data_IF_406469453089
#
_entry.id   IF_406469453089
#
_cell.length_a   1.000
_cell.length_b   1.000
_cell.length_c   1.000
_cell.angle_alpha   90.00
_cell.angle_beta   90.00
_cell.angle_gamma   90.00
#
_symmetry.space_group_name_H-M   'P 1'
#
loop_
_entity.id
_entity.type
_entity.pdbx_description
1 polymer ?
#
# COMPACT_ATOMS: atom_id res chain seq x y z
N UNK A 1 -22.23 -20.31 -34.17
CA UNK A 1 -22.85 -19.33 -35.47
C UNK A 1 -22.65 -18.38 -34.58
N UNK A 2 -21.31 -17.30 -35.32
CA UNK A 2 -21.27 -16.38 -36.34
C UNK A 2 -21.24 -15.08 -35.75
N UNK A 3 -20.10 -14.39 -35.61
CA UNK A 3 -18.91 -13.45 -36.20
C UNK A 3 -20.02 -12.03 -36.07
N UNK A 4 -19.22 -11.00 -35.70
CA UNK A 4 -18.32 -10.48 -36.45
C UNK A 4 -16.88 -9.77 -35.78
N UNK A 5 -16.29 -9.63 -36.68
CA UNK A 5 -14.59 -8.96 -36.34
C UNK A 5 -14.84 -7.45 -37.65
N UNK A 6 -14.55 -6.36 -36.75
CA UNK A 6 -14.37 -5.38 -38.26
C UNK A 6 -12.59 -4.87 -38.22
N UNK A 7 -12.21 -5.47 -39.65
CA UNK A 7 -10.69 -5.19 -39.48
C UNK A 7 -10.67 -4.08 -40.61
N UNK A 8 -10.27 -3.38 -40.54
CA UNK A 8 -10.24 -2.17 -42.32
C UNK A 8 -8.44 -1.79 -42.66
N UNK A 9 -7.89 -2.08 -43.62
CA UNK A 9 -6.66 -1.67 -43.92
C UNK A 9 -7.28 -1.01 -45.28
N UNK A 10 -6.04 -0.72 -46.09
CA UNK A 10 -5.50 -0.17 -47.57
C UNK A 10 -6.42 1.20 -47.99
N UNK A 11 -6.30 1.98 -48.98
CA UNK A 11 -4.60 1.76 -49.95
C UNK A 11 -4.47 3.13 -50.35
N UNK A 12 -2.93 3.45 -50.29
CA UNK A 12 -2.43 3.56 -51.42
C UNK A 12 -3.29 5.12 -52.62
N UNK A 13 -2.12 5.94 -52.51
CA UNK A 13 -2.67 6.32 -54.13
C UNK A 13 -1.36 6.91 -53.78
N UNK A 14 -0.22 7.13 -55.50
CA UNK A 14 0.82 7.70 -55.74
C UNK A 14 1.00 8.73 -56.88
N UNK A 15 1.78 9.38 -56.73
CA UNK A 15 2.72 10.27 -58.40
C UNK A 15 3.41 11.14 -57.84
N UNK A 16 4.60 10.61 -58.42
CA UNK A 16 5.35 10.78 -59.46
C UNK A 16 5.98 12.65 -59.01
N UNK A 17 7.69 12.56 -59.46
CA UNK A 17 8.46 11.92 -60.30
C UNK A 17 9.69 12.74 -60.33
N UNK A 18 11.40 12.00 -60.31
CA UNK A 18 12.30 12.03 -60.94
C UNK A 18 13.54 13.46 -61.03
N UNK A 19 14.62 13.83 -60.35
CA UNK A 19 15.70 13.36 -60.86
C UNK A 19 16.78 13.06 -60.05
N UNK A 20 17.52 12.40 -60.15
CA UNK A 20 19.06 12.21 -60.45
C UNK A 20 20.23 12.64 -59.15
N UNK A 21 21.30 11.68 -58.91
CA UNK A 21 22.44 11.92 -59.15
C UNK A 21 23.32 12.57 -59.22
N UNK A 22 24.13 13.38 -57.90
CA UNK A 22 26.02 12.87 -57.84
C UNK A 22 26.07 13.38 -56.74
N UNK A 23 27.01 12.05 -56.13
CA UNK A 23 28.48 12.23 -55.94
C UNK A 23 28.87 12.97 -54.09
N UNK A 24 28.81 11.62 -53.72
CA UNK A 24 29.91 11.50 -52.79
C UNK A 24 31.05 12.13 -52.88
N UNK A 25 32.41 12.49 -51.86
CA UNK A 25 33.09 13.40 -51.67
C UNK A 25 33.64 14.27 -52.18
N UNK A 26 33.70 15.22 -50.74
CA UNK A 26 34.05 16.08 -50.61
C UNK A 26 33.81 16.85 -48.72
N UNK A 27 34.53 15.58 -47.93
CA UNK A 27 34.18 16.16 -46.55
C UNK A 27 35.67 15.20 -45.99
N UNK A 28 36.78 15.82 -46.76
CA UNK A 28 38.29 15.75 -46.53
C UNK A 28 39.57 16.40 -47.15
N UNK A 29 38.29 18.22 -46.60
CA UNK A 29 40.08 19.08 -46.64
C UNK A 29 39.68 20.35 -45.85
N UNK A 30 39.81 20.44 -44.67
CA UNK A 30 40.02 21.91 -43.48
C UNK A 30 41.09 21.17 -42.25
N UNK A 31 42.57 21.11 -43.49
CA UNK A 31 43.55 21.92 -42.16
C UNK A 31 44.70 22.20 -43.17
N UNK A 32 45.40 23.26 -42.37
CA UNK A 32 46.02 24.32 -42.94
C UNK A 32 45.52 25.26 -43.91
N UNK A 33 45.68 26.55 -43.81
CA UNK A 33 47.20 27.70 -43.16
C UNK A 33 46.53 28.78 -42.31
N UNK A 34 47.29 28.92 -41.48
CA UNK A 34 47.35 30.25 -40.78
C UNK A 34 48.08 30.82 -41.28
N UNK A 35 48.10 31.87 -41.54
CA UNK A 35 49.79 32.99 -41.86
C UNK A 35 49.27 34.08 -41.00
N UNK A 36 50.44 34.76 -40.72
CA UNK A 36 50.76 35.67 -39.48
C UNK A 36 50.86 37.14 -40.24
N UNK A 37 49.83 38.08 -39.77
CA UNK A 37 50.17 39.56 -40.05
C UNK A 37 51.05 40.09 -38.73
N UNK A 38 51.48 40.80 -38.96
CA UNK A 38 52.14 42.03 -37.79
C UNK A 38 51.83 42.98 -37.61
N UNK A 39 52.49 43.72 -36.54
CA UNK A 39 51.98 44.99 -35.97
C UNK A 39 51.51 46.22 -36.66
N UNK A 40 51.60 46.33 -38.01
CA UNK A 40 51.84 47.60 -38.83
C UNK A 40 50.22 48.07 -39.28
N UNK A 41 49.04 47.45 -38.92
CA UNK A 41 48.18 47.61 -39.97
C UNK A 41 46.66 48.09 -39.08
N UNK A 42 47.17 48.48 -38.15
CA UNK A 42 46.31 48.54 -37.06
C UNK A 42 46.05 50.58 -37.37
N UNK A 43 46.39 51.08 -37.86
CA UNK A 43 46.64 52.31 -37.91
C UNK A 43 45.36 52.60 -39.19
N UNK A 44 44.49 52.12 -40.26
CA UNK A 44 43.73 52.54 -41.69
C UNK A 44 42.35 51.77 -41.24
N UNK A 45 41.68 51.59 -40.71
CA UNK A 45 40.48 51.38 -41.26
C UNK A 45 39.61 52.20 -39.99
N UNK A 46 38.51 53.15 -40.03
CA UNK A 46 37.88 53.50 -39.35
C UNK A 46 37.03 52.60 -38.35
N UNK A 47 35.83 52.67 -37.29
CA UNK A 47 34.66 51.77 -37.01
C UNK A 47 33.87 51.69 -37.89
N UNK A 48 33.80 50.16 -38.86
CA UNK A 48 32.71 49.57 -39.82
C UNK A 48 31.89 49.12 -39.11
N UNK A 49 30.65 49.79 -38.65
CA UNK A 49 29.35 49.40 -38.02
C UNK A 49 29.05 48.16 -38.96
N UNK A 50 29.71 47.02 -39.20
CA UNK A 50 29.02 45.62 -39.52
C UNK A 50 27.62 45.80 -38.93
N UNK A 51 26.40 45.81 -39.82
CA UNK A 51 24.88 45.24 -39.23
C UNK A 51 25.06 43.80 -39.31
N UNK A 52 24.53 42.67 -38.44
CA UNK A 52 24.40 41.77 -38.20
C UNK A 52 23.13 41.06 -39.74
N UNK A 53 23.42 39.91 -40.68
CA UNK A 53 22.56 39.46 -41.12
C UNK A 53 21.27 39.19 -40.34
N UNK A 54 20.20 39.50 -40.76
CA UNK A 54 18.58 39.00 -39.90
C UNK A 54 18.47 37.76 -40.49
N UNK A 55 19.38 36.72 -40.24
CA UNK A 55 18.86 35.67 -40.01
C UNK A 55 19.84 34.65 -39.13
N UNK A 56 20.40 34.74 -38.33
CA UNK A 56 20.74 33.98 -36.94
C UNK A 56 19.42 32.81 -36.56
N UNK A 57 19.12 31.63 -36.75
CA UNK A 57 18.22 31.40 -36.12
C UNK A 57 19.41 30.81 -34.45
N UNK A 58 18.79 31.21 -33.98
CA UNK A 58 19.44 30.69 -32.34
C UNK A 58 20.07 29.51 -32.66
N UNK A 59 20.54 29.31 -31.50
CA UNK A 59 21.50 27.84 -31.51
C UNK A 59 19.87 27.03 -30.29
N UNK A 60 19.90 26.49 -30.79
CA UNK A 60 18.46 25.42 -30.19
C UNK A 60 18.68 25.64 -28.72
N UNK A 61 18.06 26.09 -28.03
CA UNK A 61 18.20 25.48 -26.53
C UNK A 61 18.19 24.56 -26.00
N UNK A 62 19.31 23.91 -25.47
CA UNK A 62 19.07 22.65 -25.03
C UNK A 62 17.89 22.11 -23.75
N UNK A 63 16.64 21.46 -24.96
CA UNK A 63 15.75 20.59 -24.92
C UNK A 63 16.32 19.80 -23.25
N UNK A 64 15.95 19.67 -22.29
CA UNK A 64 16.08 19.09 -21.00
C UNK A 64 17.24 19.72 -20.10
N UNK A 65 16.74 20.66 -19.92
CA UNK A 65 17.14 20.99 -18.16
C UNK A 65 16.29 19.38 -17.73
N UNK A 66 17.16 18.33 -17.33
CA UNK A 66 17.09 17.26 -16.18
C UNK A 66 16.15 18.26 -14.73
N UNK A 67 15.12 17.85 -14.48
CA UNK A 67 14.68 18.71 -13.28
C UNK A 67 15.72 18.39 -12.32
N UNK A 68 16.13 19.69 -11.75
CA UNK A 68 17.38 19.10 -11.09
C UNK A 68 17.69 18.34 -10.26
N UNK A 69 17.99 17.50 -9.79
CA UNK A 69 17.79 16.44 -8.23
C UNK A 69 17.98 17.57 -7.13
N UNK A 70 16.70 17.86 -6.39
CA UNK A 70 17.07 18.56 -5.37
C UNK A 70 16.42 17.85 -4.21
N UNK A 71 17.28 17.98 -2.80
CA UNK A 71 16.83 17.38 -1.89
C UNK A 71 15.84 17.98 -1.09
N UNK A 72 14.34 17.23 -1.34
CA UNK A 72 13.16 18.00 -0.46
C UNK A 72 12.77 18.07 1.21
N UNK A 73 13.58 16.66 1.96
CA UNK A 73 13.58 16.90 3.16
C UNK A 73 14.79 16.23 3.34
N UNK A 74 15.30 16.53 4.89
CA UNK A 74 16.22 15.47 5.45
C UNK A 74 16.14 15.39 6.46
N UNK A 75 16.18 13.94 6.48
CA UNK A 75 15.28 13.03 7.98
C UNK A 75 16.98 12.64 8.28
N UNK A 76 17.56 12.76 9.71
CA UNK A 76 18.34 12.82 10.36
C UNK A 76 19.87 13.00 9.76
N UNK A 77 20.13 11.62 8.41
CA UNK A 77 21.43 12.06 7.94
C UNK A 77 21.10 11.38 6.51
N UNK A 78 19.96 10.71 6.01
CA UNK A 78 19.47 10.43 4.60
C UNK A 78 18.36 11.53 4.23
N UNK A 79 18.94 11.74 2.91
CA UNK A 79 18.14 12.85 2.13
C UNK A 79 17.30 12.34 1.01
N UNK A 80 16.28 13.15 1.09
CA UNK A 80 15.09 12.51 0.66
C UNK A 80 14.86 13.49 -0.82
N UNK A 81 14.97 12.49 -1.87
CA UNK A 81 14.80 13.67 -3.12
C UNK A 81 13.39 14.09 -3.64
N UNK A 82 13.49 14.90 -4.39
CA UNK A 82 12.28 15.05 -5.24
C UNK A 82 11.73 13.95 -6.38
N UNK A 83 13.08 13.27 -6.99
CA UNK A 83 12.96 12.09 -7.51
C UNK A 83 12.04 10.78 -7.54
N UNK A 84 12.61 10.74 -6.02
CA UNK A 84 11.73 9.86 -5.31
C UNK A 84 10.46 9.99 -5.02
N UNK A 85 10.16 11.02 -4.67
CA UNK A 85 8.85 11.74 -3.95
C UNK A 85 7.97 11.40 -5.71
N UNK A 86 8.74 12.07 -6.98
CA UNK A 86 7.66 11.86 -7.68
C UNK A 86 7.34 10.26 -8.28
N UNK A 87 8.26 9.29 -8.11
CA UNK A 87 8.39 8.10 -8.26
C UNK A 87 7.71 7.33 -7.65
N UNK A 88 7.23 7.82 -6.35
CA UNK A 88 6.39 7.57 -5.16
C UNK A 88 4.83 7.74 -6.18
N UNK A 89 4.56 9.01 -6.29
CA UNK A 89 3.51 9.64 -6.44
C UNK A 89 3.06 8.44 -8.12
N UNK A 90 4.17 8.29 -9.22
CA UNK A 90 3.64 7.76 -10.45
C UNK A 90 3.42 6.61 -10.12
N UNK A 91 3.63 5.62 -9.33
CA UNK A 91 3.61 4.66 -8.94
C UNK A 91 2.25 4.38 -8.16
N UNK A 92 1.95 5.27 -7.18
CA UNK A 92 0.97 5.49 -6.37
C UNK A 92 -1.10 5.39 -7.59
N UNK A 93 -0.46 6.31 -8.36
CA UNK A 93 -1.54 6.64 -9.83
C UNK A 93 -1.09 5.60 -10.94
N UNK A 94 -0.48 4.69 -11.00
CA UNK A 94 -0.55 3.63 -11.89
C UNK A 94 -1.60 2.57 -11.19
N UNK A 95 -1.45 2.21 -9.39
CA UNK A 95 -1.73 1.28 -9.14
C UNK A 95 -3.88 1.48 -8.54
N UNK A 96 -3.83 2.88 -8.67
CA UNK A 96 -4.97 3.48 -8.02
C UNK A 96 -6.01 4.52 -8.82
N UNK A 97 -5.55 3.98 -10.15
CA UNK A 97 -6.05 5.36 -11.61
C UNK A 97 -7.50 5.59 -11.08
N UNK A 98 -8.54 5.19 -10.91
CA UNK A 98 -9.54 5.76 -10.89
C UNK A 98 -10.17 6.84 -9.74
N UNK A 99 -9.52 6.38 -8.47
CA UNK A 99 -10.02 7.09 -7.16
C UNK A 99 -9.29 8.48 -6.61
N UNK A 100 -7.72 8.30 -6.98
CA UNK A 100 -6.80 8.69 -6.58
C UNK A 100 -6.80 10.25 -7.56
N UNK A 101 -7.22 10.44 -9.17
CA UNK A 101 -7.68 11.29 -9.41
C UNK A 101 -8.14 12.56 -9.55
N UNK A 102 -8.76 12.63 -8.08
CA UNK A 102 -9.95 14.00 -7.21
C UNK A 102 -8.90 14.62 -6.45
N UNK A 103 -7.51 14.18 -6.16
CA UNK A 103 -6.88 14.94 -5.20
C UNK A 103 -5.48 15.91 -5.63
N UNK A 104 -5.70 17.20 -5.53
CA UNK A 104 -5.00 17.69 -6.03
C UNK A 104 -3.46 17.19 -5.89
N UNK A 105 -2.57 17.44 -7.09
CA UNK A 105 -1.16 16.92 -6.99
C UNK A 105 -0.19 17.03 -5.51
N UNK A 106 -0.32 18.80 -5.12
CA UNK A 106 0.24 19.35 -4.50
C UNK A 106 0.01 18.36 -3.26
N UNK A 107 -1.34 18.25 -2.64
CA UNK A 107 -1.41 17.66 -1.17
C UNK A 107 -1.12 15.78 -1.67
N UNK A 108 -1.26 15.40 -2.60
CA UNK A 108 -0.39 14.08 -2.96
C UNK A 108 0.62 13.93 -2.57
N UNK A 109 1.69 14.82 -2.71
CA UNK A 109 2.93 15.38 -2.86
C UNK A 109 3.13 15.36 -1.46
N UNK A 110 2.49 16.07 -1.00
CA UNK A 110 2.88 16.28 0.73
C UNK A 110 2.36 15.20 1.80
N UNK A 111 1.33 14.38 1.10
CA UNK A 111 1.40 13.10 2.25
C UNK A 111 2.22 12.03 1.43
N UNK A 112 2.85 11.81 0.35
CA UNK A 112 3.81 11.14 0.19
C UNK A 112 5.16 11.24 0.81
N UNK A 113 5.43 12.67 0.73
CA UNK A 113 6.47 13.06 1.75
C UNK A 113 6.47 12.62 2.82
N UNK A 114 5.44 13.32 3.71
CA UNK A 114 5.37 12.97 5.69
C UNK A 114 5.46 11.06 5.32
N UNK A 115 4.96 10.29 4.45
CA UNK A 115 5.22 9.14 4.33
C UNK A 115 6.24 8.65 3.82
N UNK A 116 7.36 9.09 3.15
CA UNK A 116 8.45 8.65 2.92
C UNK A 116 9.23 9.16 4.30
N UNK A 117 8.96 10.54 4.51
CA UNK A 117 9.76 10.85 5.91
C UNK A 117 9.98 9.80 7.20
N UNK A 118 8.81 9.09 6.78
CA UNK A 118 8.21 7.81 8.37
C UNK A 118 8.96 6.46 8.16
N UNK A 119 9.03 6.27 6.54
CA UNK A 119 9.56 5.04 5.81
C UNK A 119 11.27 5.43 6.18
N UNK A 120 11.79 6.34 5.83
CA UNK A 120 12.92 6.78 6.44
C UNK A 120 13.47 6.71 8.06
N UNK A 121 13.25 7.26 8.79
CA UNK A 121 13.15 7.18 9.66
C UNK A 121 13.14 6.30 10.68
N UNK A 122 11.86 5.25 10.42
CA UNK A 122 12.11 4.01 10.76
C UNK A 122 13.15 2.70 10.32
N UNK A 123 13.33 2.88 9.14
CA UNK A 123 14.52 2.10 8.57
C UNK A 123 15.89 2.76 9.49
N UNK A 124 16.47 3.95 9.80
CA UNK A 124 17.36 4.51 10.36
C UNK A 124 17.15 3.43 11.88
N UNK A 125 16.10 4.07 12.72
CA UNK A 125 15.97 3.36 13.73
C UNK A 125 15.90 1.76 13.79
N UNK A 126 15.84 1.23 12.83
CA UNK A 126 15.61 -0.42 12.72
C UNK A 126 17.19 -0.82 12.41
N UNK A 127 18.15 0.19 11.95
CA UNK A 127 19.31 -0.09 11.23
C UNK A 127 20.34 0.76 13.15
N UNK A 128 20.05 1.20 13.59
CA UNK A 128 20.19 1.63 14.88
C UNK A 128 20.20 0.64 16.15
N UNK A 129 19.19 0.37 15.68
CA UNK A 129 18.66 -1.00 16.88
C UNK A 129 19.43 -2.16 16.25
N UNK A 130 20.36 -2.25 15.37
CA UNK A 130 20.67 -3.26 14.62
C UNK A 130 19.80 -4.77 14.17
N UNK A 131 18.48 -4.44 13.66
CA UNK A 131 17.78 -4.97 12.99
C UNK A 131 18.37 -5.25 11.76
N UNK A 132 18.30 -6.61 11.34
CA UNK A 132 19.27 -7.12 9.73
C UNK A 132 18.25 -8.11 9.43
N UNK A 133 18.21 -7.82 7.61
CA UNK A 133 17.48 -8.56 6.62
C UNK A 133 18.69 -9.46 6.17
N UNK A 134 19.05 -10.39 6.36
CA UNK A 134 19.96 -10.90 5.41
C UNK A 134 19.39 -11.86 3.98
N UNK A 135 20.83 -12.25 3.18
CA UNK A 135 20.36 -12.38 1.92
C UNK A 135 18.92 -13.67 1.55
N UNK A 136 19.16 -14.45 2.71
CA UNK A 136 18.50 -15.72 2.82
C UNK A 136 16.96 -15.68 3.28
N UNK A 137 16.52 -14.19 4.02
CA UNK A 137 15.25 -13.68 4.13
C UNK A 137 14.65 -13.34 2.92
N UNK A 138 15.27 -12.28 2.48
CA UNK A 138 15.05 -11.36 0.56
C UNK A 138 15.03 -12.57 0.27
N UNK A 139 15.44 -13.78 0.02
CA UNK A 139 15.05 -14.47 -0.94
C UNK A 139 13.83 -15.16 -0.90
N UNK A 140 13.49 -15.48 0.65
CA UNK A 140 12.41 -16.33 0.92
C UNK A 140 11.11 -14.72 0.76
N UNK A 141 11.03 -13.69 0.92
CA UNK A 141 10.46 -12.91 0.96
C UNK A 141 10.04 -12.54 -0.89
N UNK A 142 10.75 -12.68 -1.41
CA UNK A 142 10.52 -12.55 -2.74
C UNK A 142 9.88 -13.92 -3.12
N UNK A 143 10.30 -15.17 -2.74
CA UNK A 143 9.22 -16.30 -2.90
C UNK A 143 7.92 -16.01 -1.95
N UNK A 144 7.66 -15.54 -1.65
CA UNK A 144 6.18 -15.34 -0.36
C UNK A 144 5.58 -13.98 -1.89
N UNK A 145 6.17 -13.32 -1.86
CA UNK A 145 5.57 -12.51 -3.46
C UNK A 145 5.00 -13.13 -4.30
N UNK A 146 5.91 -13.73 -5.04
CA UNK A 146 5.89 -14.92 -5.82
C UNK A 146 4.65 -16.01 -5.61
N UNK A 147 4.68 -16.18 -4.70
CA UNK A 147 3.46 -17.03 -4.08
C UNK A 147 2.22 -16.40 -3.94
N UNK A 148 2.12 -15.13 -3.57
CA UNK A 148 1.12 -14.35 -2.92
C UNK A 148 0.20 -14.09 -4.53
N UNK A 149 1.32 -13.76 -5.37
CA UNK A 149 0.47 -13.40 -7.47
C UNK A 149 0.43 -14.66 -8.27
N UNK A 150 0.67 -16.24 -7.45
CA UNK A 150 0.52 -17.15 -7.76
C UNK A 150 1.32 -17.57 -9.52
N UNK A 151 2.54 -16.84 -9.04
CA UNK A 151 3.86 -17.05 -10.10
C UNK A 151 4.66 -17.16 -9.98
N UNK A 152 5.72 -17.93 -10.68
CA UNK A 152 7.09 -18.28 -10.54
C UNK A 152 8.21 -16.93 -10.03
N UNK A 153 8.77 -17.56 -9.34
CA UNK A 153 10.21 -16.18 -8.95
C UNK A 153 10.50 -15.81 -10.37
N UNK A 154 11.05 -16.73 -11.19
CA UNK A 154 11.19 -16.44 -12.83
C UNK A 154 10.18 -15.57 -13.63
N UNK A 155 9.19 -15.66 -13.52
CA UNK A 155 8.20 -14.64 -13.93
C UNK A 155 7.91 -13.86 -13.38
N UNK A 156 8.02 -13.35 -11.91
CA UNK A 156 8.29 -12.41 -11.25
C UNK A 156 8.90 -11.21 -11.53
N UNK A 157 10.58 -11.96 -11.72
CA UNK A 157 11.36 -11.03 -12.22
C UNK A 157 11.68 -10.35 -13.77
N UNK A 158 10.56 -11.47 -14.53
CA UNK A 158 10.31 -10.58 -15.81
C UNK A 158 9.20 -9.48 -15.57
N UNK A 159 8.19 -10.02 -14.90
CA UNK A 159 7.52 -8.53 -14.79
C UNK A 159 7.83 -7.35 -14.02
N UNK A 160 8.74 -7.55 -13.17
CA UNK A 160 9.20 -6.25 -12.52
C UNK A 160 10.32 -5.70 -13.10
N UNK A 161 11.40 -6.33 -14.40
CA UNK A 161 11.78 -5.37 -15.33
C UNK A 161 11.02 -5.00 -16.48
N UNK A 162 9.98 -5.69 -17.12
CA UNK A 162 9.06 -4.97 -17.83
C UNK A 162 8.23 -3.44 -17.45
N UNK A 163 7.80 -3.75 -15.89
CA UNK A 163 7.15 -2.67 -14.75
C UNK A 163 8.58 -1.55 -14.83
N UNK A 164 9.84 -1.52 -15.60
CA UNK A 164 10.84 -0.70 -15.45
C UNK A 164 11.58 -0.67 -14.42
N UNK A 165 11.70 -1.65 -13.06
CA UNK A 165 12.31 -2.11 -12.31
C UNK A 165 13.15 -2.90 -11.80
N UNK A 166 14.66 -2.48 -11.26
CA UNK A 166 15.77 -3.24 -11.66
C UNK A 166 15.61 -4.49 -10.38
N UNK A 167 16.05 -5.97 -11.14
CA UNK A 167 16.39 -6.82 -9.73
C UNK A 167 16.72 -6.51 -8.65
N UNK A 168 18.05 -5.60 -8.59
CA UNK A 168 18.27 -4.66 -7.40
C UNK A 168 17.52 -3.73 -6.27
N UNK A 169 16.70 -2.95 -7.25
CA UNK A 169 15.56 -1.96 -6.74
C UNK A 169 14.86 -2.97 -5.88
N UNK A 170 14.09 -4.02 -6.43
CA UNK A 170 13.65 -4.74 -6.04
C UNK A 170 14.03 -5.56 -5.06
N UNK A 171 15.28 -5.64 -4.72
CA UNK A 171 15.62 -6.62 -3.90
C UNK A 171 15.54 -6.01 -2.29
N UNK A 172 16.01 -4.48 -2.47
CA UNK A 172 16.45 -3.65 -1.63
C UNK A 172 14.81 -3.37 -0.74
N UNK A 173 13.40 -3.47 -1.84
CA UNK A 173 12.20 -2.71 -1.26
C UNK A 173 12.13 -3.95 -0.44
N UNK A 174 12.02 -5.10 -1.01
CA UNK A 174 11.86 -6.53 -0.20
C UNK A 174 12.81 -6.47 1.07
N UNK A 175 13.91 -6.08 1.20
CA UNK A 175 14.85 -5.77 2.46
C UNK A 175 14.63 -4.84 3.28
N UNK A 176 13.96 -3.80 3.11
CA UNK A 176 13.33 -2.77 3.36
C UNK A 176 12.04 -2.87 4.32
N UNK A 177 10.72 -3.58 3.64
CA UNK A 177 9.75 -4.04 4.38
C UNK A 177 10.16 -5.72 5.23
N UNK A 178 10.97 -6.23 4.98
CA UNK A 178 11.74 -7.34 6.37
C UNK A 178 12.24 -6.87 7.08
N UNK A 179 12.59 -5.21 7.53
CA UNK A 179 13.72 -4.93 8.06
C UNK A 179 12.34 -3.91 9.29
N UNK A 180 11.42 -3.05 8.59
CA UNK A 180 10.55 -2.55 9.27
C UNK A 180 9.19 -3.51 10.11
N UNK A 181 9.42 -5.01 9.33
CA UNK A 181 8.43 -5.71 9.76
C UNK A 181 8.88 -6.12 11.13
N UNK A 182 10.17 -6.86 11.10
CA UNK A 182 11.00 -6.83 11.73
C UNK A 182 11.15 -6.19 13.67
N UNK A 183 11.18 -4.75 13.20
CA UNK A 183 11.32 -3.28 13.95
C UNK A 183 10.36 -3.27 14.64
N UNK A 184 8.99 -3.35 14.08
CA UNK A 184 7.58 -3.64 14.56
C UNK A 184 7.22 -4.77 15.53
N UNK A 185 7.73 -6.20 15.27
CA UNK A 185 7.62 -6.83 15.85
C UNK A 185 8.17 -6.90 17.41
N UNK A 186 9.41 -6.60 17.22
CA UNK A 186 10.44 -5.99 18.42
C UNK A 186 9.82 -4.88 18.81
N UNK A 187 9.27 -3.91 18.71
CA UNK A 187 8.91 -3.07 19.33
C UNK A 187 7.48 -3.06 20.01
N UNK A 188 6.90 -4.15 19.53
CA UNK A 188 4.75 -3.99 19.82
C UNK A 188 5.13 -5.44 21.06
N UNK A 189 5.84 -6.69 20.15
CA UNK A 189 6.02 -7.92 21.47
C UNK A 189 6.14 -7.57 23.01
N UNK A 190 7.11 -6.88 23.39
CA UNK A 190 7.61 -6.10 25.02
C UNK A 190 6.44 -5.31 25.47
N UNK A 191 5.35 -4.87 24.93
CA UNK A 191 4.70 -3.86 25.08
C UNK A 191 2.92 -4.68 25.47
N UNK A 192 2.98 -5.86 24.72
CA UNK A 192 1.95 -6.41 25.02
C UNK A 192 2.00 -7.34 26.31
N UNK A 193 1.93 -7.21 27.20
CA UNK A 193 1.11 -8.17 28.03
C UNK A 193 0.12 -8.80 28.41
N UNK A 194 -0.24 -10.00 28.26
CA UNK A 194 -1.28 -10.56 28.63
C UNK A 194 -1.41 -11.18 30.13
N UNK A 195 -1.62 -10.98 31.21
CA UNK A 195 -2.09 -11.49 32.40
C UNK A 195 -3.19 -12.95 32.20
N UNK A 196 -2.75 -13.94 33.33
CA UNK A 196 -3.20 -15.00 33.62
C UNK A 196 -4.65 -14.68 33.80
N UNK A 197 -5.32 -13.77 34.68
CA UNK A 197 -6.35 -12.94 34.85
C UNK A 197 -7.23 -12.66 33.51
N UNK A 198 -6.68 -11.96 32.53
CA UNK A 198 -6.75 -12.01 31.59
C UNK A 198 -7.80 -13.33 30.52
N UNK A 199 -6.31 -14.11 30.50
CA UNK A 199 -6.93 -15.18 30.26
C UNK A 199 -8.12 -16.15 31.09
N UNK A 200 -8.19 -16.21 31.91
CA UNK A 200 -8.85 -16.93 32.92
C UNK A 200 -10.57 -16.20 32.66
N UNK A 201 -10.43 -14.75 32.76
CA UNK A 201 -11.37 -14.18 32.05
C UNK A 201 -12.10 -14.28 31.12
N UNK A 202 -11.51 -14.38 29.85
CA UNK A 202 -11.38 -15.07 28.01
C UNK A 202 -12.16 -16.43 28.21
N UNK A 203 -11.59 -17.21 29.06
CA UNK A 203 -11.73 -18.46 29.01
C UNK A 203 -13.12 -18.64 29.68
N UNK A 204 -13.87 -18.20 30.81
CA UNK A 204 -15.18 -17.88 31.19
C UNK A 204 -16.38 -17.30 30.45
N UNK A 205 -15.28 -16.15 30.00
CA UNK A 205 -16.51 -15.61 28.57
C UNK A 205 -17.20 -16.40 27.79
N UNK A 206 -15.83 -16.98 27.22
CA UNK A 206 -15.73 -18.27 26.12
C UNK A 206 -17.05 -19.22 26.58
N UNK A 207 -16.84 -19.74 27.86
CA UNK A 207 -17.83 -21.39 28.49
C UNK A 207 -19.09 -20.62 28.66
N UNK A 208 -19.20 -19.58 28.69
CA UNK A 208 -20.74 -18.99 29.01
C UNK A 208 -21.68 -18.57 27.84
N UNK A 209 -21.02 -18.83 26.84
CA UNK A 209 -21.71 -18.46 25.22
C UNK A 209 -21.57 -19.06 23.79
N UNK A 210 -22.32 -20.10 24.21
CA UNK A 210 -22.81 -21.19 23.17
C UNK A 210 -24.05 -20.20 22.19
N UNK A 211 -24.15 -18.70 22.75
CA UNK A 211 -24.57 -17.87 21.88
C UNK A 211 -23.90 -16.69 21.98
N UNK A 212 -22.49 -16.63 21.78
CA UNK A 212 -21.68 -15.44 22.43
C UNK A 212 -22.12 -14.44 20.76
N UNK A 213 -21.83 -13.26 21.11
CA UNK A 213 -22.42 -12.06 19.71
C UNK A 213 -20.92 -12.88 18.66
N UNK A 214 -19.81 -13.08 18.99
CA UNK A 214 -18.91 -13.62 17.93
C UNK A 214 -19.11 -14.37 16.97
N UNK A 215 -20.45 -14.91 17.34
CA UNK A 215 -21.00 -15.67 15.97
C UNK A 215 -21.75 -14.36 14.78
N UNK A 216 -20.94 -13.48 14.73
CA UNK A 216 -21.35 -12.31 13.81
C UNK A 216 -20.31 -11.79 13.26
N UNK A 217 -20.41 -11.27 12.13
CA UNK A 217 -19.83 -10.65 11.01
C UNK A 217 -20.35 -9.00 11.09
N UNK A 218 -19.42 -8.35 11.74
CA UNK A 218 -19.33 -7.05 11.58
C UNK A 218 -18.42 -6.15 10.78
N UNK A 219 -19.05 -5.41 9.63
CA UNK A 219 -18.27 -4.34 9.18
C UNK A 219 -18.29 -3.22 9.85
N UNK A 220 -17.54 -2.22 10.40
CA UNK A 220 -17.33 -1.15 10.92
C UNK A 220 -16.18 0.15 9.91
N UNK A 221 -17.05 1.30 10.35
CA UNK A 221 -15.99 2.13 9.68
C UNK A 221 -15.58 3.25 11.04
N UNK A 222 -14.26 3.11 11.48
CA UNK A 222 -13.77 4.61 12.66
C UNK A 222 -13.22 6.03 11.55
N UNK A 223 -13.41 6.74 12.97
CA UNK A 223 -12.48 8.42 12.47
C UNK A 223 -11.80 8.14 14.22
N UNK A 224 -10.45 8.23 13.94
CA UNK A 224 -9.73 8.50 14.96
C UNK A 224 -8.91 9.84 15.25
N UNK A 225 -8.96 10.46 15.87
CA UNK A 225 -8.81 11.64 16.43
C UNK A 225 -7.43 11.15 17.79
N UNK A 226 -6.21 11.17 16.68
CA UNK A 226 -5.00 10.67 17.67
C UNK A 226 -5.13 11.78 19.13
N UNK A 227 -4.96 11.38 19.65
CA UNK A 227 -4.69 11.85 21.47
C UNK A 227 -3.07 11.46 21.84
N UNK A 228 -1.36 12.37 21.80
CA UNK A 228 -0.41 12.19 22.08
C UNK A 228 -0.44 11.65 23.47
N UNK A 229 0.25 10.85 24.24
CA UNK A 229 0.94 10.15 25.20
C UNK A 229 0.75 11.36 26.33
N UNK A 230 1.47 12.33 25.57
CA UNK A 230 2.01 13.74 26.31
C UNK A 230 1.02 14.83 26.25
N UNK A 231 0.00 14.69 25.78
CA UNK A 231 -1.21 15.66 25.28
C UNK A 231 -1.50 16.07 27.20
N UNK A 232 -1.65 17.62 26.87
CA UNK A 232 -2.16 18.61 27.85
C UNK A 232 -3.49 18.05 28.48
N UNK A 233 -4.22 18.66 29.23
CA UNK A 233 -5.44 18.58 29.46
C UNK A 233 -6.31 19.49 28.51
N UNK A 234 -5.54 20.48 28.41
CA UNK A 234 -6.31 21.59 27.40
C UNK A 234 -6.39 20.94 26.01
N UNK A 235 -4.97 20.29 25.67
CA UNK A 235 -4.83 19.41 24.48
C UNK A 235 -6.28 18.44 24.45
N UNK A 236 -6.34 17.39 25.19
CA UNK A 236 -7.23 16.58 25.07
C UNK A 236 -8.38 16.74 25.34
N UNK A 237 -9.16 18.14 26.26
CA UNK A 237 -10.22 18.77 25.95
C UNK A 237 -10.83 18.77 24.42
N UNK A 238 -9.42 19.95 23.62
CA UNK A 238 -9.78 20.45 22.22
C UNK A 238 -10.25 18.86 21.27
N UNK A 239 -9.41 17.93 21.57
CA UNK A 239 -9.65 16.80 20.59
C UNK A 239 -10.59 16.37 20.88
N UNK A 240 -11.36 16.15 22.07
CA UNK A 240 -12.45 15.66 22.61
C UNK A 240 -13.16 16.40 21.49
N UNK A 241 -13.48 17.64 22.05
CA UNK A 241 -14.73 18.57 21.17
C UNK A 241 -14.53 18.30 19.34
N UNK A 242 -13.51 18.19 19.28
CA UNK A 242 -13.47 17.86 17.70
C UNK A 242 -13.84 16.08 17.30
N UNK A 243 -13.92 15.38 18.29
CA UNK A 243 -14.55 14.26 17.99
C UNK A 243 -15.90 14.49 18.09
N UNK A 244 -16.46 14.87 19.42
CA UNK A 244 -17.73 15.25 19.62
C UNK A 244 -18.22 15.97 18.22
N UNK A 245 -17.48 17.25 17.66
CA UNK A 245 -18.38 17.75 16.33
C UNK A 245 -18.13 16.56 15.15
N UNK A 246 -17.25 15.86 14.41
CA UNK A 246 -17.24 14.50 13.84
C UNK A 246 -18.54 13.53 14.09
N UNK A 247 -18.69 13.19 15.09
CA UNK A 247 -19.78 12.16 15.53
C UNK A 247 -21.06 13.28 15.95
N UNK A 248 -21.15 14.37 15.92
CA UNK A 248 -22.50 15.17 15.52
C UNK A 248 -23.00 14.81 14.06
N UNK A 249 -22.14 15.35 13.08
CA UNK A 249 -22.24 16.04 11.43
C UNK A 249 -22.14 14.44 10.98
N UNK A 250 -21.50 13.25 11.27
CA UNK A 250 -21.66 11.72 10.79
C UNK A 250 -23.43 11.65 11.31
N UNK A 251 -24.52 11.90 12.54
CA UNK A 251 -25.65 11.64 12.69
C UNK A 251 -26.27 12.77 12.05
N UNK A 252 -25.99 13.55 11.97
CA UNK A 252 -26.79 14.51 11.08
C UNK A 252 -26.55 13.98 9.30
N UNK A 253 -26.09 12.77 8.87
CA UNK A 253 -26.47 12.18 7.99
C UNK A 253 -25.17 12.95 6.47
N UNK A 254 -23.98 13.07 7.62
CA UNK A 254 -22.89 13.60 6.25
C UNK A 254 -22.56 12.38 5.90
N UNK A 255 -21.93 12.31 5.03
CA UNK A 255 -20.94 11.04 4.32
C UNK A 255 -19.89 10.55 5.75
N UNK A 256 -19.71 9.92 6.21
CA UNK A 256 -19.06 9.17 6.94
C UNK A 256 -17.28 8.78 6.64
N UNK A 257 -17.37 8.32 5.43
CA UNK A 257 -16.45 7.70 4.28
C UNK A 257 -15.39 9.30 4.07
N UNK A 258 -16.47 10.30 3.70
CA UNK A 258 -15.73 11.67 3.62
C UNK A 258 -15.07 12.30 4.53
N UNK A 259 -15.91 11.98 6.17
CA UNK A 259 -15.37 12.36 7.33
C UNK A 259 -14.02 12.04 7.72
N UNK A 260 -14.15 10.42 7.62
CA UNK A 260 -12.73 9.61 7.95
C UNK A 260 -11.86 10.30 7.11
N UNK A 261 -12.04 10.86 5.24
CA UNK A 261 -10.68 10.86 4.97
C UNK A 261 -10.40 12.22 5.24
N UNK A 262 -11.53 13.22 5.71
CA UNK A 262 -10.44 14.79 6.09
C UNK A 262 -10.36 14.70 7.27
N UNK A 263 -10.92 14.04 8.01
CA UNK A 263 -10.79 14.28 9.75
C UNK A 263 -10.17 13.32 10.45
N UNK A 264 -9.88 12.23 9.99
CA UNK A 264 -9.02 10.72 10.78
C UNK A 264 -7.81 10.81 10.80
N UNK A 265 -7.24 10.55 11.88
CA UNK A 265 -5.70 10.63 12.18
C UNK A 265 -5.71 8.97 11.70
N UNK A 266 -6.53 7.85 11.59
CA UNK A 266 -5.85 6.83 11.41
C UNK A 266 -5.29 6.24 9.77
N UNK A 267 -3.85 5.62 9.54
CA UNK A 267 -3.37 5.38 8.73
C UNK A 267 -3.96 4.62 7.24
N UNK A 268 -5.46 4.59 7.54
CA UNK A 268 -6.03 3.69 6.16
C UNK A 268 -7.47 4.69 5.97
N UNK A 269 -7.79 5.60 7.03
CA UNK A 269 -9.06 6.02 6.57
C UNK A 269 -9.06 7.28 5.85
N UNK A 270 -8.07 7.55 5.39
CA UNK A 270 -8.39 8.33 3.79
C UNK A 270 -8.54 7.36 2.52
N UNK A 271 -7.86 6.45 3.07
CA UNK A 271 -7.76 5.40 1.38
C UNK A 271 -9.26 4.28 1.31
N UNK A 272 -10.01 4.41 2.66
CA UNK A 272 -11.03 3.19 2.16
C UNK A 272 -11.58 3.99 3.55
N UNK A 273 -12.11 5.85 3.27
CA UNK A 273 -13.33 5.74 4.31
C UNK A 273 -13.31 5.52 5.58
N UNK A 274 -12.47 5.64 6.14
CA UNK A 274 -12.36 4.38 7.43
C UNK A 274 -12.50 2.82 7.67
N UNK A 275 -13.12 3.00 6.91
CA UNK A 275 -13.36 0.96 6.68
C UNK A 275 -12.80 -0.08 7.33
N UNK A 276 -13.10 -0.67 8.43
CA UNK A 276 -12.37 -1.75 8.21
C UNK A 276 -12.76 -3.48 7.83
N UNK A 277 -13.84 -3.40 7.44
CA UNK A 277 -14.23 -4.53 6.37
C UNK A 277 -14.80 -5.58 7.26
N UNK A 278 -15.73 -6.38 6.57
CA UNK A 278 -15.87 -7.29 7.11
C UNK A 278 -14.96 -8.54 7.75
N UNK A 279 -15.22 -8.97 8.76
CA UNK A 279 -14.80 -9.56 10.04
C UNK A 279 -15.35 -9.83 11.48
N UNK A 280 -15.07 -11.18 11.40
CA UNK A 280 -15.58 -11.69 12.84
C UNK A 280 -15.79 -10.64 14.04
N UNK A 281 -16.71 -10.28 15.42
CA UNK A 281 -17.04 -9.36 16.03
C UNK A 281 -15.64 -9.38 17.20
N UNK A 282 -15.22 -10.91 16.96
CA UNK A 282 -13.96 -10.97 18.00
C UNK A 282 -12.17 -10.58 18.17
N UNK A 283 -12.32 -10.23 16.42
CA UNK A 283 -11.24 -9.43 15.74
C UNK A 283 -11.28 -7.75 15.89
N UNK A 284 -12.19 -7.24 17.11
CA UNK A 284 -12.42 -6.14 16.80
C UNK A 284 -12.10 -5.52 18.50
N UNK A 285 -11.57 -4.67 18.92
CA UNK A 285 -11.09 -4.20 20.27
C UNK A 285 -12.59 -3.91 21.24
N UNK A 286 -12.62 -4.84 22.49
CA UNK A 286 -14.28 -5.08 23.15
C UNK A 286 -14.64 -3.63 23.31
N UNK A 287 -13.85 -2.14 23.25
CA UNK A 287 -14.32 -1.45 23.48
C UNK A 287 -15.04 -1.13 22.26
N UNK A 288 -14.81 -1.99 21.03
CA UNK A 288 -15.66 -1.42 19.50
C UNK A 288 -16.96 -2.04 19.76
N UNK A 289 -16.96 -3.35 19.99
CA UNK A 289 -18.56 -3.98 19.70
C UNK A 289 -19.21 -3.49 21.09
N UNK A 290 -18.71 -3.21 21.99
CA UNK A 290 -19.72 -3.15 23.21
C UNK A 290 -20.21 -1.35 23.10
N UNK A 291 -19.16 -1.00 22.71
CA UNK A 291 -19.92 0.44 21.93
C UNK A 291 -21.17 0.32 21.08
N UNK A 292 -21.15 -0.77 20.19
CA UNK A 292 -21.76 -0.83 18.61
C UNK A 292 -23.13 -1.64 19.02
N UNK A 293 -23.13 -2.53 19.99
CA UNK A 293 -24.04 -3.65 20.18
C UNK A 293 -25.30 -2.68 19.97
N UNK A 294 -25.45 -1.67 21.15
CA UNK A 294 -26.87 -1.13 20.16
C UNK A 294 -27.22 -0.21 19.67
N UNK A 295 -26.24 -0.25 18.59
CA UNK A 295 -26.30 0.45 17.09
C UNK A 295 -26.57 0.02 15.96
N UNK A 296 -27.62 0.29 15.16
CA UNK A 296 -28.21 -0.39 14.37
C UNK A 296 -27.26 0.15 12.89
N UNK A 297 -27.48 -0.80 11.81
CA UNK A 297 -26.68 -0.60 10.70
C UNK A 297 -26.88 0.58 10.14
N UNK A 298 -25.75 1.06 9.74
CA UNK A 298 -25.95 2.74 9.23
C UNK A 298 -25.83 3.70 10.54
N UNK A 299 -25.19 3.37 12.03
CA UNK A 299 -25.99 4.36 13.31
C UNK A 299 -24.07 4.54 13.16
N UNK A 300 -24.29 5.92 13.89
CA UNK A 300 -23.40 6.10 14.50
C UNK A 300 -22.92 6.25 16.43
N UNK A 301 -21.96 5.70 16.69
CA UNK A 301 -21.40 5.30 18.12
C UNK A 301 -20.63 5.90 18.38
N UNK A 302 -20.45 6.51 19.45
CA UNK A 302 -18.75 7.28 20.25
C UNK A 302 -19.42 8.20 19.98
N UNK A 303 -18.34 9.33 20.51
CA UNK A 303 -16.96 9.18 20.89
C UNK A 303 -16.51 8.31 21.81
N UNK A 304 -15.80 7.68 21.25
CA UNK A 304 -15.41 7.01 22.73
C UNK A 304 -14.16 6.81 23.55
N UNK A 305 -13.47 6.85 23.96
CA UNK A 305 -12.03 6.97 24.58
C UNK A 305 -11.15 5.91 24.33
N UNK A 306 -9.96 5.70 23.97
CA UNK A 306 -8.98 4.89 24.02
C UNK A 306 -7.65 5.27 24.63
N UNK A 307 -6.55 4.57 24.33
CA UNK A 307 -5.17 5.09 24.39
C UNK A 307 -4.51 5.77 23.38
N UNK A 308 -5.17 5.38 22.32
CA UNK A 308 -4.79 5.96 21.25
C UNK A 308 -5.65 7.05 20.43
N UNK A 309 -6.46 7.76 21.22
CA UNK A 309 -7.14 8.70 21.05
C UNK A 309 -8.81 8.34 21.29
N UNK A 310 -9.55 9.33 20.62
CA UNK A 310 -11.11 9.58 20.81
C UNK A 310 -11.48 8.99 19.53
N UNK A 311 -12.11 7.39 19.26
CA UNK A 311 -12.92 6.86 18.11
C UNK A 311 -14.64 7.38 18.26
N UNK A 312 -14.97 7.81 16.53
CA UNK A 312 -15.92 7.72 16.17
C UNK A 312 -16.34 6.40 15.69
N UNK A 313 -17.52 5.72 15.77
CA UNK A 313 -17.51 4.10 14.98
C UNK A 313 -18.66 4.54 14.06
N UNK A 314 -19.03 3.99 13.12
CA UNK A 314 -20.06 3.90 12.12
C UNK A 314 -20.46 2.21 11.82
N UNK A 315 -21.32 1.94 12.00
CA UNK A 315 -21.95 0.27 11.77
C UNK A 315 -22.20 0.43 10.00
N UNK A 316 -21.19 -0.72 9.41
CA UNK A 316 -21.81 -0.37 8.13
C UNK A 316 -22.35 -1.90 7.85
N UNK A 317 -21.93 -2.78 8.37
CA UNK A 317 -23.02 -4.33 7.92
C UNK A 317 -23.27 -4.78 9.20
N UNK A 318 -23.88 -5.70 9.16
CA UNK A 318 -24.15 -6.93 10.23
C UNK A 318 -24.60 -8.14 9.85
N UNK A 319 -23.59 -8.89 9.34
CA UNK A 319 -24.09 -10.07 9.16
C UNK A 319 -24.05 -11.73 9.95
N UNK A 320 -24.91 -12.05 10.02
CA UNK A 320 -24.74 -13.97 10.89
C UNK A 320 -23.60 -14.06 9.88
N UNK A 321 -22.36 -14.18 10.88
CA UNK A 321 -21.46 -15.18 10.53
C UNK A 321 -22.56 -16.80 10.05
N UNK A 322 -22.26 -17.01 8.71
CA UNK A 322 -22.70 -18.27 7.75
C UNK A 322 -21.90 -19.33 9.00
N UNK A 323 -22.94 -19.82 10.03
CA UNK A 323 -22.78 -21.04 10.53
C UNK A 323 -22.86 -22.18 9.74
N UNK A 324 -22.43 -21.89 8.47
CA UNK A 324 -22.20 -23.14 7.34
C UNK A 324 -21.22 -24.11 7.97
N UNK A 325 -21.75 -25.20 8.50
CA UNK A 325 -21.40 -26.02 8.44
C UNK A 325 -20.19 -26.09 10.07
N UNK A 326 -20.45 -25.50 10.77
CA UNK A 326 -19.54 -25.62 12.21
C UNK A 326 -20.10 -27.54 12.41
N UNK A 327 -19.40 -28.21 12.45
CA UNK A 327 -19.20 -29.30 12.18
C UNK A 327 -20.25 -30.73 12.59
N UNK A 328 -21.24 -30.46 11.96
CA UNK A 328 -22.42 -31.54 12.54
C UNK A 328 -21.84 -32.49 12.07
N UNK A 329 -20.71 -33.35 13.27
CA UNK A 329 -20.32 -34.41 13.41
C UNK A 329 -21.64 -35.21 13.94
N UNK A 330 -22.43 -35.73 12.90
CA UNK A 330 -22.94 -36.93 13.01
C UNK A 330 -21.99 -38.26 14.15
N UNK A 331 -22.88 -38.28 15.29
CA UNK A 331 -22.93 -38.73 15.99
C UNK A 331 -23.70 -40.09 16.50
N UNK A 332 -22.76 -41.26 15.56
CA UNK A 332 -23.83 -42.58 15.45
C UNK A 332 -23.92 -43.19 17.34
N UNK A 333 -25.00 -43.09 17.93
CA UNK A 333 -25.02 -44.55 19.47
C UNK A 333 -24.91 -45.07 18.61
N UNK A 334 -23.91 -46.44 18.99
CA UNK A 334 -24.33 -48.04 18.70
C UNK A 334 -24.05 -48.79 19.81
N UNK A 335 -25.35 -49.69 20.41
CA UNK A 335 -24.62 -50.48 21.24
C UNK A 335 -24.44 -52.10 20.46
N UNK A 336 -23.78 -52.54 20.85
CA UNK A 336 -23.07 -53.50 20.58
C UNK A 336 -23.09 -55.21 21.11
N UNK A 337 -23.50 -56.32 21.00
CA UNK A 337 -22.90 -57.36 21.96
C UNK A 337 -21.71 -57.78 21.57
N UNK A 338 -20.34 -57.57 21.75
CA UNK A 338 -19.27 -58.33 21.65
C UNK A 338 -19.15 -59.89 22.35
N UNK A 339 -19.41 -60.88 21.61
CA UNK A 339 -19.01 -62.38 21.63
C UNK A 339 -17.67 -62.43 20.99
N UNK A 340 -16.78 -62.38 22.35
CA UNK A 340 -15.50 -63.05 21.87
C UNK A 340 -15.49 -64.47 21.81
N UNK A 341 -14.71 -65.10 20.57
CA UNK A 341 -14.56 -66.43 20.38
C UNK A 341 -13.14 -66.92 21.83
N UNK A 342 -13.52 -67.79 22.75
CA UNK A 342 -12.77 -68.25 23.61
C UNK A 342 -12.40 -69.76 22.95
N UNK A 343 -11.43 -70.47 23.32
CA UNK A 343 -10.65 -71.82 22.95
C UNK A 343 -11.56 -72.60 23.15
N UNK A 344 -12.98 -72.46 23.68
CA UNK A 344 -13.77 -73.66 23.84
C UNK A 344 -14.85 -73.91 23.14
N UNK A 345 -14.86 -72.54 22.49
CA UNK A 345 -16.35 -72.84 21.25
C UNK A 345 -15.53 -71.85 20.06
N UNK A 346 -16.38 -72.84 18.51
CA UNK A 346 -15.68 -72.80 17.44
C UNK A 346 -16.81 -71.58 17.05
N UNK A 347 -15.91 -70.67 15.76
CA UNK A 347 -16.37 -69.76 15.44
C UNK A 347 -18.16 -69.79 14.69
N UNK A 348 -18.33 -71.15 14.35
CA UNK A 348 -19.45 -71.13 13.96
C UNK A 348 -20.29 -71.73 15.36
N UNK A 349 -20.00 -72.26 16.17
CA UNK A 349 -21.29 -71.82 17.69
C UNK A 349 -21.40 -70.73 18.49
N UNK A 350 -20.62 -69.65 18.01
CA UNK A 350 -20.35 -68.38 18.25
C UNK A 350 -21.56 -67.81 17.72
N UNK A 351 -21.86 -68.12 16.53
CA UNK A 351 -22.69 -67.77 15.44
C UNK A 351 -24.36 -68.12 15.43
N UNK A 352 -23.77 -69.59 16.07
CA UNK A 352 -25.58 -69.94 16.87
C UNK A 352 -25.91 -69.67 18.07
N UNK A 353 -25.29 -68.44 18.28
CA UNK A 353 -25.58 -67.69 19.96
C UNK A 353 -26.54 -66.10 19.14
N UNK A 354 -26.65 -65.88 18.01
CA UNK A 354 -26.71 -64.82 17.66
C UNK A 354 -28.49 -64.89 16.87
N UNK A 355 -29.30 -65.91 16.53
CA UNK A 355 -29.85 -66.01 16.33
C UNK A 355 -30.56 -66.77 17.33
#
# INVERSE_FOLDING_TARGET
>A
MNFLRSTLALACAAALATTAVAQTQRAQQQQRTQRPMGITDIMRAGPVVAVPPANARPPAAPQGQRAAEYIVALVNSEPITNTEVQKRIDRILQDRAPEIERLPRAQLAQQVLEQLIGERAQLQLAKELGVRADDTAVDQGIAMVARQNDISVGELQQRITQAGMSREEFRNNVRNQILLTRLRERELEPKVKVTDAEVDQFLRDQRGGVNAPGAQDINLAQVLVAVPENASASQVEALQKRAQDIARRARAGEDFARLAAEASDAPDARNNGGALGLRNADRYPPLFVETTQSTPVGGIAGPVRSGAGFHVIKVLARERANAGADGMVTQTQVRHILIRPDGNRTPEQVVALLN
#
